data_IF_871372100878
#
_entry.id   IF_871372100878
#
_cell.length_a   1.000
_cell.length_b   1.000
_cell.length_c   1.000
_cell.angle_alpha   90.00
_cell.angle_beta   90.00
_cell.angle_gamma   90.00
#
_symmetry.space_group_name_H-M   'P 1'
#
loop_
_entity.id
_entity.type
_entity.pdbx_description
1 polymer ?
#
# COMPACT_ATOMS: atom_id res chain seq x y z
N UNK A 1 -12.90 -48.78 8.80
CA UNK A 1 -12.65 -47.57 8.66
C UNK A 1 -12.68 -46.45 8.70
N UNK A 2 -11.76 -45.87 9.34
CA UNK A 2 -11.60 -44.09 9.82
C UNK A 2 -11.17 -43.76 8.54
N UNK A 3 -12.31 -43.38 7.87
CA UNK A 3 -11.99 -42.54 6.81
C UNK A 3 -12.24 -40.80 7.86
N UNK A 4 -11.16 -40.69 8.76
CA UNK A 4 -11.18 -39.16 9.51
C UNK A 4 -11.04 -38.22 8.23
N UNK A 5 -11.49 -37.70 7.57
CA UNK A 5 -11.40 -36.03 7.00
C UNK A 5 -10.04 -35.97 6.80
N UNK A 6 -9.09 -36.28 6.06
CA UNK A 6 -8.03 -35.56 5.12
C UNK A 6 -8.67 -34.48 4.52
N UNK A 7 -9.57 -33.64 5.16
CA UNK A 7 -10.00 -32.50 4.06
C UNK A 7 -9.86 -31.44 4.95
N UNK A 8 -8.34 -30.55 4.75
CA UNK A 8 -7.66 -29.21 4.89
C UNK A 8 -7.67 -28.75 6.03
N UNK A 9 -6.37 -28.88 6.65
CA UNK A 9 -6.04 -28.10 7.76
C UNK A 9 -6.14 -26.57 6.98
N UNK A 10 -7.17 -26.13 6.73
CA UNK A 10 -7.43 -24.95 6.29
C UNK A 10 -7.31 -23.67 6.74
N UNK A 11 -5.65 -23.21 6.46
CA UNK A 11 -5.11 -21.94 7.21
C UNK A 11 -6.05 -20.85 7.04
N UNK A 12 -6.68 -20.16 7.84
CA UNK A 12 -7.56 -19.42 8.34
C UNK A 12 -7.47 -18.12 7.10
N UNK A 13 -8.17 -18.14 5.84
CA UNK A 13 -7.89 -17.01 5.01
C UNK A 13 -7.39 -15.84 5.28
N UNK A 14 -8.06 -15.62 6.38
CA UNK A 14 -7.62 -14.16 7.26
C UNK A 14 -5.98 -14.14 7.22
N UNK A 15 -5.38 -14.95 7.39
CA UNK A 15 -3.85 -15.08 7.61
C UNK A 15 -3.26 -14.78 6.61
N UNK A 16 -3.91 -15.62 5.14
CA UNK A 16 -3.12 -15.71 3.94
C UNK A 16 -3.22 -14.35 3.62
N UNK A 17 -4.60 -13.42 3.59
CA UNK A 17 -4.92 -12.10 3.13
C UNK A 17 -4.01 -10.89 4.46
N UNK A 18 -3.43 -11.31 5.33
CA UNK A 18 -2.24 -10.71 6.14
C UNK A 18 -1.28 -10.67 5.47
N UNK A 19 -0.63 -11.69 4.70
CA UNK A 19 0.38 -12.08 4.07
C UNK A 19 0.45 -11.08 2.93
N UNK A 20 -0.89 -11.52 2.05
CA UNK A 20 -0.66 -10.38 0.61
C UNK A 20 -0.90 -9.13 1.28
N UNK A 21 -1.57 -8.70 1.89
CA UNK A 21 -1.07 -6.90 2.70
C UNK A 21 0.39 -6.37 3.09
N UNK A 22 1.29 -7.48 3.80
CA UNK A 22 2.06 -7.05 4.30
C UNK A 22 3.34 -7.19 2.69
N UNK A 23 3.39 -8.09 2.00
CA UNK A 23 3.40 -8.49 0.11
C UNK A 23 3.49 -7.15 -0.27
N UNK A 24 2.39 -6.42 -0.44
CA UNK A 24 1.88 -5.60 -1.45
C UNK A 24 2.33 -3.94 -0.47
N UNK A 25 2.82 -3.95 0.92
CA UNK A 25 3.25 -2.95 1.22
C UNK A 25 4.39 -2.86 1.39
N UNK A 26 5.46 -4.29 1.52
CA UNK A 26 6.85 -3.99 1.17
C UNK A 26 7.31 -3.65 -0.68
N UNK A 27 6.62 -4.38 -1.20
CA UNK A 27 6.72 -3.99 -2.43
C UNK A 27 6.66 -2.42 -3.17
N UNK A 28 5.63 -2.24 -2.37
CA UNK A 28 5.54 -1.05 -2.72
C UNK A 28 6.42 0.23 -1.90
N UNK A 29 6.74 -0.18 -0.85
CA UNK A 29 8.04 0.52 -0.12
C UNK A 29 9.19 0.36 -0.69
N UNK A 30 9.71 -0.76 -1.19
CA UNK A 30 10.78 -0.99 -1.94
C UNK A 30 10.72 -0.73 -3.61
N UNK A 31 10.36 -0.81 -3.90
CA UNK A 31 9.85 -0.43 -5.70
C UNK A 31 10.85 1.09 -5.92
N UNK A 32 10.47 2.09 -5.14
CA UNK A 32 11.16 3.69 -5.51
C UNK A 32 12.85 3.36 -5.28
N UNK A 33 13.30 2.51 -4.44
CA UNK A 33 14.45 2.46 -4.11
C UNK A 33 15.23 1.77 -4.81
N UNK A 34 14.61 1.19 -5.85
CA UNK A 34 15.41 -0.14 -6.75
C UNK A 34 16.01 0.59 -8.59
N UNK A 35 17.06 0.79 -8.17
CA UNK A 35 17.66 1.76 -9.70
C UNK A 35 17.98 0.11 -10.62
N UNK A 36 17.69 0.62 -11.95
CA UNK A 36 18.53 -0.02 -12.99
C UNK A 36 19.03 0.60 -14.27
N UNK A 37 20.19 0.81 -14.28
CA UNK A 37 20.90 1.21 -15.09
C UNK A 37 20.47 2.84 -15.54
N UNK A 38 20.81 3.42 -13.81
CA UNK A 38 21.05 4.61 -13.16
C UNK A 38 19.77 5.39 -13.40
N UNK A 39 18.40 4.38 -13.71
CA UNK A 39 17.11 4.62 -13.49
C UNK A 39 16.09 3.84 -12.37
N UNK A 40 15.17 4.62 -12.44
CA UNK A 40 14.60 4.01 -11.08
C UNK A 40 13.04 2.85 -12.32
N UNK A 41 13.06 1.76 -11.19
CA UNK A 41 12.28 1.04 -11.76
C UNK A 41 10.83 1.47 -12.63
N UNK A 42 10.37 2.50 -11.48
CA UNK A 42 8.88 3.07 -11.76
C UNK A 42 9.43 4.55 -11.08
N UNK A 43 9.08 5.60 -12.26
CA UNK A 43 9.19 6.64 -11.57
C UNK A 43 8.57 8.16 -12.89
N UNK A 44 7.87 8.75 -12.42
CA UNK A 44 7.65 9.86 -12.92
C UNK A 44 7.56 11.08 -12.70
N UNK A 45 8.46 11.61 -13.32
CA UNK A 45 9.43 12.92 -12.82
C UNK A 45 8.61 14.01 -13.69
N UNK A 46 8.09 14.85 -13.40
CA UNK A 46 7.23 15.90 -13.83
C UNK A 46 8.56 17.10 -13.72
N UNK A 47 9.57 17.36 -13.50
CA UNK A 47 10.74 17.77 -13.52
C UNK A 47 11.52 17.74 -15.05
N UNK A 48 12.25 16.31 -15.01
CA UNK A 48 12.66 16.01 -15.84
C UNK A 48 11.64 15.76 -17.10
N UNK A 49 10.41 15.48 -17.14
CA UNK A 49 9.17 15.20 -18.14
C UNK A 49 9.98 13.94 -18.64
N UNK A 50 9.98 12.86 -17.96
CA UNK A 50 10.60 11.74 -18.14
C UNK A 50 9.64 10.38 -17.53
N UNK A 51 9.18 9.60 -18.37
CA UNK A 51 8.76 8.64 -17.12
C UNK A 51 9.81 7.38 -17.33
N UNK A 52 10.40 6.96 -16.48
CA UNK A 52 11.51 5.49 -16.22
C UNK A 52 10.46 4.18 -15.38
N UNK A 53 10.26 3.57 -16.70
CA UNK A 53 9.66 1.93 -16.96
C UNK A 53 10.85 1.08 -16.74
N UNK A 54 10.64 0.54 -15.80
CA UNK A 54 11.74 -0.76 -15.76
C UNK A 54 13.32 -0.87 -16.25
N UNK A 55 13.38 0.62 -15.52
CA UNK A 55 15.15 0.65 -15.82
C UNK A 55 15.23 1.35 -17.10
N UNK A 56 14.56 1.82 -17.92
CA UNK A 56 14.12 2.81 -19.44
C UNK A 56 13.41 4.19 -18.98
N UNK A 57 14.24 4.85 -19.79
CA UNK A 57 13.79 6.65 -19.43
C UNK A 57 12.88 6.81 -20.85
N UNK A 58 11.99 7.03 -20.72
CA UNK A 58 11.27 7.43 -22.05
C UNK A 58 10.79 8.47 -21.63
N UNK A 59 10.91 9.39 -22.94
CA UNK A 59 10.99 10.91 -22.54
C UNK A 59 9.70 11.33 -23.14
N UNK A 60 8.89 12.54 -22.79
CA UNK A 60 7.36 12.49 -22.99
C UNK A 60 7.04 13.26 -24.36
N UNK A 61 8.19 13.35 -25.18
CA UNK A 61 7.79 13.32 -26.45
C UNK A 61 7.95 12.07 -27.70
N UNK A 62 8.56 11.14 -26.54
CA UNK A 62 8.59 9.88 -27.28
C UNK A 62 7.65 8.68 -27.32
N UNK A 63 6.43 9.89 -26.27
CA UNK A 63 4.60 8.82 -25.96
C UNK A 63 4.09 8.81 -26.91
N UNK A 64 4.72 9.00 -28.21
CA UNK A 64 3.54 8.91 -29.04
C UNK A 64 3.06 6.93 -29.17
N UNK A 65 3.95 5.84 -29.02
CA UNK A 65 3.18 4.61 -28.81
C UNK A 65 2.72 4.14 -27.53
N UNK A 66 2.94 5.24 -26.40
CA UNK A 66 2.50 5.21 -25.12
C UNK A 66 0.76 5.05 -25.05
N UNK A 67 0.08 5.84 -25.89
CA UNK A 67 -1.25 5.19 -25.78
C UNK A 67 -2.23 3.81 -26.03
N UNK A 68 -0.90 3.38 -27.15
CA UNK A 68 -1.50 1.69 -27.24
C UNK A 68 -1.14 0.86 -26.15
N UNK A 69 0.21 1.35 -25.62
CA UNK A 69 0.31 0.60 -24.43
C UNK A 69 -0.38 0.39 -22.96
N UNK A 70 -0.71 2.01 -22.89
CA UNK A 70 -2.03 2.54 -22.10
C UNK A 70 -3.38 1.36 -22.05
N UNK A 71 -3.55 1.26 -23.67
CA UNK A 71 -5.05 0.90 -23.99
C UNK A 71 -4.78 -0.88 -24.08
N UNK A 72 -3.61 -1.59 -24.03
CA UNK A 72 -3.07 -2.33 -23.68
C UNK A 72 -3.26 -2.96 -22.40
N UNK A 73 -2.43 -2.30 -21.66
CA UNK A 73 -2.46 -2.71 -20.16
C UNK A 73 -3.94 -2.36 -19.73
N UNK A 74 -4.83 -1.36 -20.07
CA UNK A 74 -6.13 -1.40 -19.66
C UNK A 74 -7.22 -2.49 -19.81
N UNK A 75 -6.86 -2.42 -20.82
CA UNK A 75 -8.00 -4.15 -21.50
C UNK A 75 -7.42 -5.43 -20.87
N UNK A 76 -5.43 -5.70 -20.63
CA UNK A 76 -5.07 -6.54 -19.47
C UNK A 76 -5.66 -6.16 -17.74
N UNK A 77 -5.77 -5.32 -17.96
CA UNK A 77 -6.68 -4.89 -15.90
C UNK A 77 -7.89 -5.24 -16.31
N UNK A 78 -8.84 -4.92 -17.10
CA UNK A 78 -10.36 -5.42 -16.71
C UNK A 78 -10.37 -6.93 -17.51
N UNK A 79 -9.23 -7.49 -18.51
CA UNK A 79 -9.92 -8.84 -18.45
C UNK A 79 -9.45 -9.71 -17.17
N UNK A 80 -8.31 -9.10 -16.11
CA UNK A 80 -7.61 -9.86 -14.95
C UNK A 80 -8.73 -9.52 -13.83
N UNK A 81 -9.52 -8.35 -14.41
CA UNK A 81 -10.68 -8.26 -13.36
C UNK A 81 -11.73 -9.18 -13.60
N UNK A 82 -12.19 -9.31 -14.77
CA UNK A 82 -13.51 -10.18 -14.94
C UNK A 82 -13.30 -11.64 -15.36
N UNK A 83 -12.00 -11.68 -15.09
CA UNK A 83 -11.37 -13.11 -14.38
C UNK A 83 -11.49 -13.82 -13.20
N UNK A 84 -11.02 -11.97 -12.53
CA UNK A 84 -10.36 -12.58 -10.94
C UNK A 84 -11.49 -12.17 -9.96
N UNK A 85 -12.76 -11.35 -10.73
CA UNK A 85 -13.14 -11.06 -9.71
C UNK A 85 -12.84 -9.73 -8.88
N UNK A 86 -13.05 -9.59 -7.56
CA UNK A 86 -12.95 -9.00 -6.13
C UNK A 86 -11.36 -9.46 -5.91
N UNK A 87 -10.66 -10.00 -6.45
CA UNK A 87 -8.97 -10.20 -6.00
C UNK A 87 -7.86 -8.98 -5.81
N UNK A 88 -8.48 -7.43 -6.47
CA UNK A 88 -7.45 -6.33 -6.15
C UNK A 88 -8.19 -6.10 -5.12
N UNK A 89 -9.27 -5.98 -5.03
CA UNK A 89 -10.34 -5.36 -3.86
C UNK A 89 -9.70 -5.47 -2.78
N UNK A 90 -10.04 -7.33 -2.44
CA UNK A 90 -9.82 -8.33 -1.53
C UNK A 90 -8.06 -8.14 -1.17
N UNK A 91 -7.27 -7.90 -1.65
CA UNK A 91 -5.76 -8.58 -0.98
C UNK A 91 -4.80 -7.53 -1.39
N UNK A 92 -5.09 -6.45 -2.40
CA UNK A 92 -3.73 -5.47 -2.92
C UNK A 92 -4.36 -3.85 -2.93
N UNK A 93 -5.69 -3.73 -2.43
CA UNK A 93 -6.34 -2.37 -2.35
C UNK A 93 -5.93 -2.03 -1.56
N UNK A 94 -5.74 -0.13 -1.79
CA UNK A 94 -4.54 0.21 -0.60
C UNK A 94 -5.42 0.71 0.94
N UNK A 95 -6.75 0.89 0.37
CA UNK A 95 -7.80 1.32 1.02
C UNK A 95 -7.95 0.56 2.37
N UNK A 96 -7.96 -0.65 1.82
CA UNK A 96 -8.38 -1.81 2.53
C UNK A 96 -7.22 -1.98 3.42
N UNK A 97 -5.34 -1.93 3.16
CA UNK A 97 -4.73 -2.10 3.88
C UNK A 97 -4.91 -1.31 4.75
N UNK A 98 -4.81 0.69 4.94
CA UNK A 98 -4.43 1.32 5.68
C UNK A 98 -6.03 1.03 7.06
N UNK A 99 -7.37 0.34 6.40
CA UNK A 99 -8.40 0.12 7.58
C UNK A 99 -8.15 -0.71 8.34
N UNK A 100 -6.89 -2.00 7.53
CA UNK A 100 -6.62 -2.91 8.42
C UNK A 100 -5.44 -2.63 9.44
N UNK A 101 -4.35 -1.86 9.11
CA UNK A 101 -3.28 -1.61 9.65
C UNK A 101 -4.04 -0.34 11.55
N UNK A 102 -5.10 0.81 10.77
CA UNK A 102 -5.39 1.26 11.81
C UNK A 102 -6.64 0.40 12.51
N UNK A 103 -7.35 -0.06 12.16
CA UNK A 103 -8.65 -0.92 13.09
C UNK A 103 -7.96 -1.76 13.93
N UNK A 104 -7.66 -2.74 13.06
CA UNK A 104 -7.21 -3.93 13.44
C UNK A 104 -5.93 -4.30 14.38
N UNK A 105 -4.92 -3.22 13.83
CA UNK A 105 -3.61 -3.52 14.46
C UNK A 105 -3.46 -2.35 15.49
N UNK A 106 -3.72 -1.47 15.16
CA UNK A 106 -3.61 0.03 16.40
C UNK A 106 -4.71 -0.04 16.78
N UNK A 107 -6.17 0.28 16.54
CA UNK A 107 -6.81 -0.06 17.90
C UNK A 107 -7.50 -1.34 17.88
N UNK A 108 -7.58 -2.75 17.87
CA UNK A 108 -7.78 -3.56 18.13
C UNK A 108 -6.66 -4.50 18.94
N UNK A 109 -5.28 -4.78 18.16
CA UNK A 109 -4.63 -5.09 18.83
C UNK A 109 -3.32 -4.58 19.91
N UNK A 110 -3.22 -3.24 19.59
CA UNK A 110 -2.15 -2.55 20.37
C UNK A 110 -3.05 -1.85 21.58
N UNK A 111 -3.86 -1.30 21.25
CA UNK A 111 -4.61 -0.35 22.05
C UNK A 111 -5.76 -1.13 23.33
N UNK A 112 -6.26 -2.04 22.22
CA UNK A 112 -7.65 -2.96 23.00
C UNK A 112 -8.73 -2.50 23.01
N UNK A 113 -8.82 -0.95 22.34
CA UNK A 113 -9.92 -0.09 22.38
C UNK A 113 -11.43 -0.89 21.34
N UNK A 114 -11.18 -1.78 20.82
CA UNK A 114 -11.99 -2.61 20.18
C UNK A 114 -12.04 -4.02 19.98
N UNK A 115 -12.98 -4.60 20.48
CA UNK A 115 -13.12 -6.09 20.56
C UNK A 115 -13.15 -6.33 18.87
N UNK A 116 -12.49 -7.43 18.16
CA UNK A 116 -12.23 -7.89 16.85
C UNK A 116 -13.82 -8.75 16.66
N UNK A 117 -14.73 -9.01 17.82
CA UNK A 117 -15.86 -9.88 17.46
C UNK A 117 -16.87 -8.71 17.11
N UNK A 118 -17.22 -7.64 17.17
CA UNK A 118 -18.29 -6.49 16.78
C UNK A 118 -17.34 -4.63 16.49
N UNK A 119 -17.02 -5.11 15.19
CA UNK A 119 -16.57 -4.30 14.11
C UNK A 119 -17.13 -2.54 14.23
N UNK A 120 -18.10 -2.82 14.31
CA UNK A 120 -19.47 -1.96 13.69
C UNK A 120 -19.55 -0.98 15.09
N UNK A 121 -19.30 -1.65 16.33
CA UNK A 121 -19.77 -0.68 17.38
C UNK A 121 -18.46 -0.17 17.65
N UNK A 122 -18.79 1.17 18.52
CA UNK A 122 -17.92 2.60 18.78
C UNK A 122 -17.27 1.99 19.89
N UNK A 123 -16.43 2.47 20.54
CA UNK A 123 -15.24 2.34 21.59
C UNK A 123 -15.73 2.92 22.19
N UNK A 124 -16.42 2.42 23.82
CA UNK A 124 -16.85 3.54 24.66
C UNK A 124 -15.46 4.26 25.86
N UNK A 125 -16.09 6.00 25.44
CA UNK A 125 -15.14 6.86 25.10
C UNK A 125 -15.84 7.28 26.77
N UNK A 126 -16.46 6.77 27.69
CA UNK A 126 -16.49 7.41 29.25
C UNK A 126 -15.44 7.01 29.80
N UNK A 127 -14.81 6.03 29.71
CA UNK A 127 -13.98 6.51 30.44
C UNK A 127 -12.22 6.98 30.08
N UNK A 128 -11.86 7.69 31.10
CA UNK A 128 -10.64 8.69 30.52
C UNK A 128 -9.76 7.83 29.91
N UNK A 129 -8.86 6.62 30.61
CA UNK A 129 -7.75 5.82 30.13
C UNK A 129 -8.48 5.15 28.25
N UNK A 130 -9.93 5.10 28.31
CA UNK A 130 -10.10 4.77 26.80
C UNK A 130 -9.74 6.06 25.51
N UNK A 131 -10.18 7.42 26.28
CA UNK A 131 -9.71 8.65 25.48
C UNK A 131 -7.98 8.82 24.74
N UNK A 132 -7.31 8.27 26.23
CA UNK A 132 -6.15 8.21 26.07
C UNK A 132 -5.06 7.46 24.80
N UNK A 133 -5.83 6.19 25.05
CA UNK A 133 -5.50 4.98 23.91
C UNK A 133 -5.73 5.55 22.81
N UNK A 134 -7.10 6.47 22.55
CA UNK A 134 -7.51 6.89 21.46
C UNK A 134 -6.79 8.01 20.89
N UNK A 135 -6.08 8.80 21.99
CA UNK A 135 -5.05 9.97 21.46
C UNK A 135 -3.91 8.92 20.89
N UNK A 136 -3.50 8.18 21.90
CA UNK A 136 -1.76 7.34 21.28
C UNK A 136 -2.17 6.79 19.83
N UNK A 137 -3.58 6.41 19.54
CA UNK A 137 -3.75 5.76 18.31
C UNK A 137 -3.86 6.39 16.93
N UNK A 138 -4.08 8.05 17.77
CA UNK A 138 -3.94 9.00 16.10
C UNK A 138 -2.61 9.48 16.38
N UNK A 139 -2.04 9.42 17.21
CA UNK A 139 -0.82 10.21 16.72
C UNK A 139 0.08 9.01 16.31
N UNK A 140 0.36 7.70 16.60
CA UNK A 140 0.79 6.34 15.83
C UNK A 140 0.59 6.71 14.39
N UNK A 141 -0.94 6.46 14.23
CA UNK A 141 -1.38 7.05 12.76
C UNK A 141 -1.05 7.71 12.21
N UNK A 142 -0.87 9.20 12.56
CA UNK A 142 -0.48 10.21 11.60
C UNK A 142 0.97 9.81 11.44
N UNK A 143 2.16 9.63 12.02
CA UNK A 143 3.00 9.23 11.75
C UNK A 143 3.60 8.18 11.18
N UNK A 144 2.16 7.25 11.04
CA UNK A 144 2.33 6.04 9.66
C UNK A 144 1.89 6.99 8.46
N UNK A 145 0.91 7.99 8.40
CA UNK A 145 0.44 8.57 6.99
C UNK A 145 1.60 9.26 6.91
N UNK A 146 2.47 10.08 7.78
CA UNK A 146 3.70 10.51 6.63
C UNK A 146 4.36 9.88 6.27
N UNK A 147 4.61 8.59 6.94
CA UNK A 147 5.53 7.92 6.03
C UNK A 147 5.18 6.88 5.22
N UNK A 148 3.82 7.18 4.60
CA UNK A 148 2.97 6.89 3.11
C UNK A 148 2.79 7.87 2.46
N UNK A 149 2.69 8.86 2.87
CA UNK A 149 2.63 10.09 2.26
C UNK A 149 3.81 10.46 1.29
N UNK A 150 5.11 10.68 2.35
CA UNK A 150 6.63 10.28 2.17
C UNK A 150 6.83 8.92 0.88
N UNK A 151 6.24 7.94 0.60
CA UNK A 151 6.31 7.28 0.40
C UNK A 151 5.80 6.95 -0.99
N UNK A 152 4.33 7.61 -0.99
CA UNK A 152 3.72 8.29 -2.48
C UNK A 152 5.02 8.96 -3.15
N UNK A 153 5.30 9.87 -2.71
CA UNK A 153 5.75 11.16 -3.07
C UNK A 153 7.20 10.77 -4.06
N UNK A 154 7.78 9.31 -3.59
CA UNK A 154 9.30 9.14 -4.12
C UNK A 154 8.72 8.33 -5.78
N UNK A 155 7.57 8.26 -5.56
CA UNK A 155 7.23 7.69 -7.28
C UNK A 155 7.04 8.60 -8.29
N UNK A 156 7.39 10.15 -7.78
CA UNK A 156 7.26 10.92 -8.20
C UNK A 156 8.58 12.12 -8.38
N UNK A 157 9.42 11.63 -7.48
CA UNK A 157 10.66 12.86 -6.98
C UNK A 157 11.40 11.31 -6.88
N UNK A 158 12.71 11.42 -7.02
CA UNK A 158 13.69 10.59 -6.67
C UNK A 158 14.00 10.68 -4.86
N UNK A 159 13.93 9.42 -4.55
CA UNK A 159 14.42 9.74 -3.02
C UNK A 159 15.83 10.66 -2.82
N UNK A 160 16.65 10.03 -3.68
CA UNK A 160 17.87 11.20 -3.18
C UNK A 160 17.59 12.58 -3.79
N UNK A 161 16.86 12.97 -4.35
CA UNK A 161 16.93 14.36 -4.75
C UNK A 161 15.35 14.82 -3.77
N UNK A 162 14.31 14.28 -3.23
CA UNK A 162 13.65 13.84 -2.30
C UNK A 162 14.08 14.47 -0.92
N UNK A 163 15.73 13.52 -0.42
CA UNK A 163 16.64 13.80 0.73
C UNK A 163 17.18 15.11 1.03
N UNK A 164 17.91 15.56 -0.64
CA UNK A 164 18.51 16.86 -0.96
C UNK A 164 17.55 17.96 -0.79
N UNK A 165 16.26 17.96 -0.88
CA UNK A 165 15.30 18.99 -0.77
C UNK A 165 14.68 19.39 1.05
N UNK A 166 15.02 17.95 1.61
CA UNK A 166 14.58 18.23 2.85
C UNK A 166 15.57 18.65 3.72
N UNK A 167 16.95 18.79 3.02
CA UNK A 167 18.09 19.13 3.52
C UNK A 167 18.21 20.81 3.28
N UNK A 168 17.99 20.74 1.98
CA UNK A 168 18.17 22.45 1.88
C UNK A 168 16.79 22.86 0.83
N UNK A 169 15.82 23.39 1.61
CA UNK A 169 14.36 23.82 1.00
C UNK A 169 14.18 24.98 0.35
N UNK A 170 15.64 25.76 0.51
CA UNK A 170 15.83 27.31 -0.15
C UNK A 170 16.20 27.17 -1.77
N UNK A 171 16.95 25.54 -1.96
CA UNK A 171 16.37 25.57 -3.95
C UNK A 171 15.41 24.55 -4.96
#
# INVERSE_FOLDING_TARGET
>A
MEEKNEFLDKTPYRYRRYFGYILATIVALSLPFIKINENQIFLLSFDKKQLHLLGIAFDMQELYLMPFLLMLLFLGIFAVTSLGGRAWCGWACPQTIFRVIYRDLIESKLLGLRRIKNKQKEPDLSKAENKVKKIIGILIWACLALLAASNFMWYFVPPDDFFAYLQDPSE
#
